data_IF_019907707866
#
_entry.id   IF_019907707866
#
_cell.length_a   1.000
_cell.length_b   1.000
_cell.length_c   1.000
_cell.angle_alpha   90.00
_cell.angle_beta   90.00
_cell.angle_gamma   90.00
#
_symmetry.space_group_name_H-M   'P 1'
#
loop_
_entity.id
_entity.type
_entity.pdbx_description
1 polymer ?
#
# COMPACT_ATOMS: atom_id res chain seq x y z
N UNK A 1 -13.92 -25.99 80.96
CA UNK A 1 -15.38 -25.72 80.45
C UNK A 1 -15.38 -24.87 79.60
N UNK A 2 -16.01 -24.89 78.36
CA UNK A 2 -16.78 -24.07 77.61
C UNK A 2 -16.06 -22.99 76.72
N UNK A 3 -16.33 -22.58 75.99
CA UNK A 3 -17.67 -22.97 74.70
C UNK A 3 -16.75 -22.76 73.38
N UNK A 4 -17.31 -23.23 72.61
CA UNK A 4 -16.36 -22.44 70.76
C UNK A 4 -17.75 -21.74 70.56
N UNK A 5 -17.79 -21.20 69.69
CA UNK A 5 -18.67 -20.16 68.62
C UNK A 5 -17.38 -20.03 67.60
N UNK A 6 -18.06 -20.58 66.23
CA UNK A 6 -17.53 -20.75 65.35
C UNK A 6 -17.67 -19.31 64.80
N UNK A 7 -16.71 -18.61 63.72
CA UNK A 7 -17.27 -17.83 63.11
C UNK A 7 -17.09 -18.21 61.10
N UNK A 8 -18.03 -18.31 60.20
CA UNK A 8 -17.81 -18.51 59.30
C UNK A 8 -17.71 -17.45 58.52
N UNK A 9 -16.75 -16.80 57.84
CA UNK A 9 -16.24 -15.61 56.98
C UNK A 9 -16.65 -16.36 55.49
N UNK A 10 -17.58 -16.25 54.72
CA UNK A 10 -17.48 -16.71 53.53
C UNK A 10 -16.79 -15.17 52.76
N UNK A 11 -15.74 -15.75 52.37
CA UNK A 11 -14.66 -14.66 51.29
C UNK A 11 -15.55 -15.13 49.75
N UNK A 12 -16.33 -14.50 49.56
CA UNK A 12 -16.16 -14.01 48.28
C UNK A 12 -15.17 -13.46 47.23
N UNK A 13 -14.59 -14.66 46.53
CA UNK A 13 -13.73 -14.22 45.43
C UNK A 13 -14.23 -13.72 44.14
N UNK A 14 -13.87 -12.19 43.92
CA UNK A 14 -14.39 -11.55 42.82
C UNK A 14 -12.90 -11.75 41.77
N UNK A 15 -13.23 -13.30 41.17
CA UNK A 15 -12.66 -12.74 39.82
C UNK A 15 -12.59 -11.79 39.03
N UNK A 16 -11.41 -10.74 39.34
CA UNK A 16 -11.49 -9.82 38.00
C UNK A 16 -11.23 -10.28 36.64
N UNK A 17 -11.63 -10.24 35.69
CA UNK A 17 -11.52 -11.06 34.29
C UNK A 17 -10.94 -9.90 34.03
N UNK A 18 -9.29 -9.73 33.48
CA UNK A 18 -8.68 -8.48 32.83
C UNK A 18 -9.23 -8.81 31.59
N UNK A 19 -10.43 -7.79 30.60
CA UNK A 19 -10.10 -7.64 29.80
C UNK A 19 -9.35 -7.54 28.98
N UNK A 20 -8.17 -8.05 28.52
CA UNK A 20 -7.40 -7.49 27.24
C UNK A 20 -7.66 -6.86 26.08
N UNK A 21 -8.03 -5.70 26.40
CA UNK A 21 -8.39 -4.49 25.18
C UNK A 21 -7.51 -4.17 24.57
N UNK A 22 -7.20 -5.31 23.36
CA UNK A 22 -6.44 -5.33 22.25
C UNK A 22 -6.52 -3.48 21.66
N UNK A 23 -5.63 -2.88 21.37
CA UNK A 23 -6.12 -1.71 21.23
C UNK A 23 -6.22 -1.65 19.59
N UNK A 24 -7.62 -1.38 19.49
CA UNK A 24 -8.00 -1.41 18.17
C UNK A 24 -7.34 -0.14 17.37
N UNK A 25 -6.19 -0.29 16.89
CA UNK A 25 -5.41 0.46 15.97
C UNK A 25 -6.54 0.83 14.76
N UNK A 26 -6.57 1.77 14.26
CA UNK A 26 -7.63 1.80 13.27
C UNK A 26 -8.96 2.30 13.31
N UNK A 27 -9.75 3.19 14.25
CA UNK A 27 -10.85 4.08 13.36
C UNK A 27 -10.33 5.11 12.25
N UNK A 28 -10.96 4.81 11.22
CA UNK A 28 -10.65 5.58 10.04
C UNK A 28 -10.84 7.10 10.11
N UNK A 29 -9.19 7.53 10.05
CA UNK A 29 -9.35 9.05 9.85
C UNK A 29 -9.84 9.64 8.67
N UNK A 30 -10.56 9.28 7.54
CA UNK A 30 -11.64 9.39 6.54
C UNK A 30 -12.45 9.82 7.67
N UNK A 31 -12.83 10.47 7.78
CA UNK A 31 -14.24 11.04 8.73
C UNK A 31 -15.28 10.44 8.81
N UNK A 32 -16.08 10.25 10.02
CA UNK A 32 -16.99 9.00 10.60
C UNK A 32 -18.18 9.50 9.98
N UNK A 33 -18.08 8.91 8.70
CA UNK A 33 -19.08 9.02 7.51
C UNK A 33 -18.42 7.38 6.07
N UNK A 34 -19.19 7.64 5.17
CA UNK A 34 -19.32 6.46 4.58
C UNK A 34 -17.87 5.93 3.97
N UNK A 35 -17.08 4.75 3.79
CA UNK A 35 -15.99 4.82 3.38
C UNK A 35 -16.02 5.33 1.64
N UNK A 36 -14.69 5.90 1.33
CA UNK A 36 -14.51 6.13 0.02
C UNK A 36 -14.74 5.11 -0.95
N UNK A 37 -14.70 4.12 -0.36
CA UNK A 37 -15.22 2.99 -1.32
C UNK A 37 -16.29 2.37 -1.64
N UNK A 38 -17.10 2.66 -0.82
CA UNK A 38 -18.79 2.97 -1.02
C UNK A 38 -19.01 2.98 -2.21
N UNK A 39 -20.05 2.19 -2.83
CA UNK A 39 -20.57 2.41 -3.83
C UNK A 39 -20.14 2.30 -5.36
N UNK A 40 -18.62 2.23 -5.25
CA UNK A 40 -17.58 2.64 -5.96
C UNK A 40 -17.15 0.99 -7.15
N UNK A 41 -16.74 1.12 -8.29
CA UNK A 41 -16.19 -0.17 -9.14
C UNK A 41 -14.98 -0.20 -8.81
N UNK A 42 -14.28 -1.44 -8.48
CA UNK A 42 -13.01 -1.87 -8.53
C UNK A 42 -12.34 -2.68 -9.55
N UNK A 43 -11.26 -2.40 -10.17
CA UNK A 43 -10.95 -3.78 -11.08
C UNK A 43 -9.84 -4.40 -9.62
N UNK A 44 -9.28 -5.65 -9.75
CA UNK A 44 -8.19 -6.23 -9.23
C UNK A 44 -7.69 -7.46 -10.47
N UNK A 45 -6.32 -6.74 -10.62
CA UNK A 45 -5.55 -7.75 -11.67
C UNK A 45 -4.63 -8.22 -10.53
N UNK A 46 -4.50 -9.00 -10.66
CA UNK A 46 -3.50 -10.00 -9.89
C UNK A 46 -2.75 -11.55 -11.01
N UNK A 47 -1.29 -12.09 -10.62
CA UNK A 47 -1.19 -13.05 -10.98
C UNK A 47 0.37 -12.33 -11.59
N UNK A 48 1.47 -12.90 -12.68
CA UNK A 48 2.63 -12.78 -12.96
C UNK A 48 3.15 -13.85 -12.26
N UNK A 49 4.29 -13.44 -11.39
CA UNK A 49 4.97 -14.16 -10.06
C UNK A 49 4.80 -15.06 -9.37
N UNK A 50 4.33 -16.02 -9.05
CA UNK A 50 3.62 -16.12 -7.94
C UNK A 50 4.34 -16.37 -6.26
N UNK A 51 5.84 -16.21 -6.56
CA UNK A 51 6.91 -15.90 -5.49
C UNK A 51 6.06 -14.84 -4.50
N UNK A 52 5.37 -13.94 -5.10
CA UNK A 52 4.88 -12.78 -4.28
C UNK A 52 3.72 -13.04 -3.75
N UNK A 53 3.18 -14.35 -3.69
CA UNK A 53 1.63 -14.91 -3.04
C UNK A 53 0.18 -13.62 -3.77
N UNK A 54 0.03 -13.70 -5.13
CA UNK A 54 -0.55 -12.62 -5.41
C UNK A 54 -2.03 -12.99 -5.13
N UNK A 55 -2.23 -14.41 -5.01
CA UNK A 55 -3.63 -14.96 -4.75
C UNK A 55 -3.81 -15.05 -3.52
N UNK A 56 -3.16 -15.03 -2.46
CA UNK A 56 -3.47 -15.20 -1.13
C UNK A 56 -3.19 -13.17 -0.39
N UNK A 57 -2.58 -12.85 -1.16
CA UNK A 57 -2.71 -11.05 -1.14
C UNK A 57 -4.04 -10.49 -1.73
N UNK A 58 -4.62 -11.16 -2.54
CA UNK A 58 -6.48 -10.98 -2.91
C UNK A 58 -7.18 -11.66 -2.05
N UNK A 59 -6.54 -12.51 -1.28
CA UNK A 59 -7.64 -13.21 -0.41
C UNK A 59 -7.78 -12.09 1.11
N UNK A 60 -6.63 -11.12 1.04
CA UNK A 60 -6.99 -9.91 1.95
C UNK A 60 -7.69 -9.11 1.56
N UNK A 61 -7.06 -8.56 0.59
CA UNK A 61 -8.01 -7.38 -0.11
C UNK A 61 -9.44 -7.29 -0.41
N UNK A 62 -9.53 -8.42 -1.32
CA UNK A 62 -10.65 -8.29 -1.86
C UNK A 62 -11.92 -8.49 -0.28
N UNK A 63 -11.86 -9.75 0.14
CA UNK A 63 -13.23 -9.25 1.14
C UNK A 63 -12.74 -8.18 2.25
N UNK A 64 -11.95 -7.07 2.60
CA UNK A 64 -11.86 -5.81 2.68
C UNK A 64 -12.59 -5.14 1.82
N UNK A 65 -12.40 -4.72 0.87
CA UNK A 65 -12.86 -3.81 -0.52
C UNK A 65 -14.47 -4.79 -0.42
N UNK A 66 -14.71 -5.44 -0.80
CA UNK A 66 -16.28 -5.52 -0.47
C UNK A 66 -17.05 -5.27 0.74
N UNK A 67 -16.00 -5.16 2.00
CA UNK A 67 -16.55 -4.85 3.19
C UNK A 67 -17.10 -3.57 3.64
N UNK A 68 -15.61 -3.23 2.96
CA UNK A 68 -16.46 -1.29 2.67
C UNK A 68 -17.20 -0.60 1.91
N UNK A 69 -17.65 -1.63 0.96
CA UNK A 69 -18.92 -1.03 0.25
C UNK A 69 -19.01 -0.99 -1.23
N UNK A 70 -17.59 -1.45 -1.77
CA UNK A 70 -17.17 -0.97 -3.36
C UNK A 70 -17.75 -3.06 -4.10
N UNK A 71 -18.16 -2.39 -5.40
CA UNK A 71 -18.09 -3.57 -6.32
C UNK A 71 -16.96 -3.88 -7.24
N UNK A 72 -16.75 -4.92 -6.78
CA UNK A 72 -15.30 -5.33 -7.00
C UNK A 72 -15.47 -6.74 -8.05
N UNK A 73 -14.51 -6.40 -9.19
CA UNK A 73 -14.10 -7.32 -10.41
C UNK A 73 -12.74 -7.67 -10.27
N UNK A 74 -12.65 -9.31 -10.23
CA UNK A 74 -11.47 -9.90 -10.45
C UNK A 74 -10.91 -10.51 -11.53
N UNK A 75 -9.69 -10.12 -11.49
CA UNK A 75 -9.06 -10.85 -12.73
C UNK A 75 -7.57 -11.87 -12.48
N UNK A 76 -7.78 -12.70 -12.98
CA UNK A 76 -6.19 -13.59 -13.08
C UNK A 76 -5.43 -13.21 -14.56
N UNK A 77 -6.15 -12.20 -15.40
CA UNK A 77 -5.35 -12.07 -16.70
C UNK A 77 -5.15 -10.66 -16.73
N UNK A 78 -4.63 -10.53 -18.05
CA UNK A 78 -3.78 -8.76 -18.31
C UNK A 78 -5.18 -8.39 -19.10
N UNK A 79 -5.85 -9.31 -19.72
CA UNK A 79 -6.68 -9.28 -20.77
C UNK A 79 -8.03 -8.55 -20.31
N UNK A 80 -8.05 -8.50 -19.11
CA UNK A 80 -9.00 -7.69 -18.22
C UNK A 80 -8.80 -6.00 -18.26
N UNK A 81 -7.58 -5.55 -19.21
CA UNK A 81 -7.13 -4.17 -19.61
C UNK A 81 -8.02 -3.69 -21.00
N UNK A 82 -8.11 -4.53 -21.67
CA UNK A 82 -8.67 -4.65 -22.74
C UNK A 82 -10.01 -5.38 -22.98
N UNK A 83 -10.67 -5.99 -22.24
CA UNK A 83 -11.94 -6.40 -22.11
C UNK A 83 -12.53 -5.40 -21.77
N UNK A 84 -12.31 -4.71 -20.55
CA UNK A 84 -13.12 -3.07 -20.01
C UNK A 84 -13.32 -2.56 -20.50
N UNK A 85 -13.91 -0.94 -20.76
CA UNK A 85 -13.13 0.31 -20.82
C UNK A 85 -13.10 0.97 -19.70
N UNK A 86 -11.92 0.49 -19.39
CA UNK A 86 -11.55 0.95 -17.72
C UNK A 86 -11.34 2.52 -16.82
N UNK A 87 -11.59 3.43 -18.69
CA UNK A 87 -12.10 4.84 -17.87
C UNK A 87 -13.49 5.10 -17.22
N UNK A 88 -13.99 4.14 -18.00
CA UNK A 88 -15.51 4.59 -17.30
C UNK A 88 -16.41 3.10 -16.16
N UNK A 89 -15.80 2.47 -16.82
CA UNK A 89 -16.44 1.00 -16.38
C UNK A 89 -15.42 0.83 -14.33
N UNK A 90 -14.72 1.64 -14.27
CA UNK A 90 -13.93 1.37 -13.07
C UNK A 90 -13.53 2.53 -12.33
N UNK A 91 -13.47 2.91 -11.22
CA UNK A 91 -13.02 4.26 -10.24
C UNK A 91 -11.18 4.09 -10.10
N UNK A 92 -11.16 2.78 -9.47
CA UNK A 92 -9.98 2.03 -9.01
C UNK A 92 -10.02 0.71 -9.75
N UNK A 93 -7.89 1.16 -10.44
CA UNK A 93 -7.67 -0.44 -10.45
C UNK A 93 -6.51 -0.91 -9.32
N UNK A 94 -6.66 -1.74 -8.60
CA UNK A 94 -6.17 -2.18 -7.95
C UNK A 94 -5.11 -3.51 -9.24
N UNK A 95 -3.58 -3.28 -9.04
CA UNK A 95 -2.66 -4.06 -9.48
C UNK A 95 -1.55 -4.95 -8.55
N UNK A 96 -1.90 -6.90 -8.98
CA UNK A 96 -0.85 -7.10 -7.80
C UNK A 96 -0.02 -8.41 -8.98
N UNK A 97 0.32 -7.73 -9.94
CA UNK A 97 0.91 -8.08 -11.11
C UNK A 97 2.54 -8.10 -11.00
N UNK A 98 3.03 -9.42 -10.42
CA UNK A 98 4.50 -9.07 -10.78
C UNK A 98 5.50 -9.71 -12.10
N UNK A 99 6.51 -8.94 -12.57
CA UNK A 99 6.77 -8.80 -13.81
C UNK A 99 6.27 -9.21 -14.60
N UNK A 100 6.94 -10.04 -16.07
CA UNK A 100 5.88 -10.32 -17.76
C UNK A 100 6.05 -9.48 -18.70
N UNK A 101 5.38 -9.61 -19.23
CA UNK A 101 5.15 -8.41 -20.24
C UNK A 101 3.76 -7.72 -20.54
N UNK A 102 3.62 -6.85 -21.08
CA UNK A 102 2.32 -6.55 -21.41
C UNK A 102 1.99 -6.16 -22.98
N UNK A 103 0.91 -6.32 -23.56
CA UNK A 103 0.67 -6.25 -24.41
C UNK A 103 0.59 -4.37 -24.77
N UNK A 104 0.82 -4.06 -26.33
CA UNK A 104 1.09 -2.53 -26.22
C UNK A 104 -0.93 -1.86 -26.19
N UNK A 105 -1.77 -2.49 -26.51
CA UNK A 105 -2.92 -2.49 -26.14
C UNK A 105 -3.58 -2.75 -25.09
N UNK A 106 -3.09 -3.21 -24.49
CA UNK A 106 -3.16 -3.22 -22.94
C UNK A 106 -2.52 -2.25 -21.97
N UNK A 107 -1.59 -2.25 -22.12
CA UNK A 107 -0.89 -0.88 -21.83
C UNK A 107 -1.29 0.38 -22.17
N UNK A 108 -1.59 0.74 -23.68
CA UNK A 108 -2.36 2.06 -24.06
C UNK A 108 -3.64 2.20 -23.27
N UNK A 109 -4.41 1.12 -23.00
CA UNK A 109 -5.62 0.52 -22.45
C UNK A 109 -5.84 1.46 -20.66
N UNK A 110 -4.96 0.69 -20.42
CA UNK A 110 -4.12 1.27 -18.62
C UNK A 110 -3.57 2.62 -19.07
N UNK A 111 -2.53 2.99 -19.50
CA UNK A 111 -2.40 4.24 -18.88
C UNK A 111 -3.16 5.37 -19.51
N UNK A 112 -3.93 5.38 -20.63
CA UNK A 112 -5.41 6.20 -21.11
C UNK A 112 -6.05 6.06 -19.82
N UNK A 113 -6.62 5.04 -19.24
CA UNK A 113 -7.32 5.26 -18.16
C UNK A 113 -6.86 5.79 -16.69
N UNK A 114 -6.01 5.88 -16.20
CA UNK A 114 -5.64 6.57 -15.38
C UNK A 114 -5.04 7.97 -15.74
N UNK A 115 -4.25 8.40 -16.83
CA UNK A 115 -4.25 9.72 -17.27
C UNK A 115 -5.53 10.29 -17.43
N UNK A 116 -7.23 9.89 -17.63
CA UNK A 116 -8.13 10.15 -18.16
C UNK A 116 -8.82 10.79 -16.26
N UNK A 117 -8.13 9.62 -15.36
CA UNK A 117 -8.55 9.87 -13.99
C UNK A 117 -8.71 8.38 -13.27
N UNK A 118 -9.13 7.71 -13.53
CA UNK A 118 -8.97 6.34 -13.02
C UNK A 118 -7.74 5.80 -12.01
N UNK A 119 -8.33 5.77 -10.66
CA UNK A 119 -7.07 5.87 -9.55
C UNK A 119 -6.47 4.26 -9.67
N UNK A 120 -5.20 4.26 -9.58
CA UNK A 120 -4.95 2.66 -9.41
C UNK A 120 -3.61 2.69 -7.90
N UNK A 121 -3.75 1.46 -7.85
CA UNK A 121 -2.99 1.20 -6.58
C UNK A 121 -2.26 -0.25 -6.42
N UNK A 122 -1.27 -0.24 -5.91
CA UNK A 122 -0.49 -1.40 -5.99
C UNK A 122 1.03 -1.37 -4.61
N UNK A 123 1.49 -2.77 -4.67
CA UNK A 123 2.53 -2.71 -3.71
C UNK A 123 3.27 -3.51 -4.38
N UNK A 124 4.62 -3.58 -4.10
CA UNK A 124 6.10 -4.42 -4.24
C UNK A 124 6.37 -4.53 -5.54
N UNK A 125 6.42 -5.88 -5.97
CA UNK A 125 6.88 -6.05 -7.20
C UNK A 125 5.46 -6.15 -8.38
N UNK A 126 4.23 -6.17 -7.49
CA UNK A 126 3.00 -6.42 -8.05
C UNK A 126 2.45 -5.26 -8.91
N UNK A 127 3.21 -4.05 -8.24
CA UNK A 127 3.17 -2.63 -9.43
C UNK A 127 4.57 -1.60 -9.39
N UNK A 128 5.55 -2.12 -8.60
CA UNK A 128 6.61 -1.68 -9.01
C UNK A 128 7.93 -2.57 -9.68
N UNK A 129 7.52 -3.61 -9.74
CA UNK A 129 8.41 -4.61 -10.63
C UNK A 129 7.72 -4.80 -11.31
N UNK A 130 6.39 -4.99 -12.04
CA UNK A 130 6.07 -5.10 -13.35
C UNK A 130 6.89 -4.66 -14.24
N UNK A 131 6.26 -5.43 -16.26
CA UNK A 131 6.67 -4.84 -16.69
C UNK A 131 8.12 -4.02 -16.70
N UNK A 132 8.86 -4.81 -15.98
CA UNK A 132 10.38 -3.89 -16.25
C UNK A 132 10.75 -3.39 -17.19
N UNK A 133 10.68 -3.74 -18.62
CA UNK A 133 11.54 -3.15 -19.84
C UNK A 133 10.17 -1.88 -20.50
N UNK A 134 9.22 -1.69 -19.52
CA UNK A 134 8.77 -0.76 -20.63
C UNK A 134 8.47 0.58 -19.14
N UNK A 135 9.10 1.65 -20.25
CA UNK A 135 9.20 2.86 -19.65
C UNK A 135 8.06 3.59 -19.65
N UNK A 136 7.12 3.75 -20.41
CA UNK A 136 6.01 4.11 -20.08
C UNK A 136 5.35 3.65 -18.50
N UNK A 137 5.14 2.71 -18.82
CA UNK A 137 4.07 2.16 -17.23
C UNK A 137 5.38 2.38 -15.95
N UNK A 138 6.57 2.58 -16.42
CA UNK A 138 7.04 3.02 -15.30
C UNK A 138 6.96 4.44 -14.77
N UNK A 139 7.07 5.19 -15.50
CA UNK A 139 6.55 6.69 -15.64
C UNK A 139 5.51 6.84 -15.20
N UNK A 140 3.99 6.31 -15.51
CA UNK A 140 3.18 6.20 -14.60
C UNK A 140 3.10 6.07 -12.73
N UNK A 141 4.18 4.61 -12.55
CA UNK A 141 3.95 4.21 -11.43
C UNK A 141 4.75 5.28 -10.41
N UNK A 142 6.21 5.60 -11.02
CA UNK A 142 6.69 6.85 -10.46
C UNK A 142 8.06 6.44 -10.28
N UNK A 143 8.11 5.41 -10.17
CA UNK A 143 9.38 4.32 -10.01
C UNK A 143 9.71 2.88 -10.69
N UNK A 144 10.75 2.26 -10.51
CA UNK A 144 11.08 0.82 -10.80
C UNK A 144 11.54 0.59 -9.98
N UNK A 145 11.63 -1.10 -9.99
CA UNK A 145 12.13 -1.94 -8.91
C UNK A 145 14.03 -1.90 -9.42
N UNK A 146 14.96 -2.29 -8.91
CA UNK A 146 16.34 -2.54 -9.20
C UNK A 146 16.90 -3.47 -8.64
N UNK A 147 16.72 -3.76 -7.34
CA UNK A 147 17.03 -5.13 -6.41
C UNK A 147 16.26 -4.89 -4.78
N UNK A 148 16.95 -6.16 -4.72
CA UNK A 148 16.58 -6.65 -3.11
C UNK A 148 18.34 -6.99 -2.28
N UNK A 149 19.07 -6.27 -2.03
CA UNK A 149 20.37 -6.65 -1.87
C UNK A 149 19.87 -7.46 -0.13
N UNK A 150 20.31 -8.56 0.07
CA UNK A 150 19.93 -9.49 0.88
C UNK A 150 19.19 -10.61 1.24
N UNK A 151 18.14 -10.26 0.45
CA UNK A 151 16.78 -11.16 0.04
C UNK A 151 16.12 -10.33 1.24
N UNK A 152 15.34 -11.50 1.87
CA UNK A 152 14.58 -11.10 3.17
C UNK A 152 15.18 -11.02 4.51
N UNK A 153 15.13 -9.48 4.88
CA UNK A 153 16.06 -9.09 5.55
C UNK A 153 15.27 -8.30 6.93
N UNK A 154 15.72 -8.17 7.54
CA UNK A 154 15.28 -6.39 9.41
C UNK A 154 15.63 -5.57 8.53
N UNK A 155 14.43 -4.45 8.45
CA UNK A 155 14.79 -3.14 8.01
C UNK A 155 14.02 -2.52 8.75
N UNK A 156 14.38 -0.93 9.24
CA UNK A 156 13.25 0.30 9.14
C UNK A 156 12.48 0.66 8.52
N UNK A 157 11.31 0.58 8.58
CA UNK A 157 10.46 2.11 7.71
C UNK A 157 10.32 3.02 8.77
N UNK A 158 11.11 4.03 7.55
CA UNK A 158 10.62 5.62 8.55
C UNK A 158 9.19 6.34 7.88
N UNK A 159 8.33 6.56 8.63
CA UNK A 159 7.47 7.79 8.49
C UNK A 159 7.88 9.36 8.13
N UNK A 160 7.90 9.67 6.72
CA UNK A 160 8.66 11.10 6.76
C UNK A 160 7.28 11.99 6.42
N UNK A 161 6.59 12.03 5.78
CA UNK A 161 5.08 12.52 5.74
C UNK A 161 3.95 12.40 7.00
N UNK A 162 3.90 13.23 8.28
CA UNK A 162 2.95 12.31 9.27
C UNK A 162 1.93 12.87 8.91
N UNK A 163 1.75 13.65 8.34
CA UNK A 163 0.43 14.71 8.04
C UNK A 163 -0.58 14.33 7.23
N UNK A 164 0.28 13.43 5.90
CA UNK A 164 -0.69 13.14 5.24
C UNK A 164 -1.62 12.01 5.29
N UNK A 165 -2.94 11.82 4.86
CA UNK A 165 -3.89 10.61 5.47
C UNK A 165 -3.72 9.35 5.69
N UNK A 166 -2.53 9.06 4.14
CA UNK A 166 -2.08 7.70 4.46
C UNK A 166 -0.73 7.05 5.70
N UNK A 167 -0.64 7.95 6.16
CA UNK A 167 0.47 7.79 6.80
C UNK A 167 0.33 8.66 8.40
N UNK A 168 -0.89 9.32 8.39
CA UNK A 168 -1.06 10.03 9.90
C UNK A 168 -1.21 9.84 10.85
N UNK A 169 -0.91 9.50 11.97
CA UNK A 169 -0.87 8.62 13.64
C UNK A 169 -0.37 7.48 13.09
N UNK A 170 0.81 6.91 12.59
CA UNK A 170 1.70 6.52 12.24
C UNK A 170 2.70 6.28 13.08
N UNK A 171 3.45 5.58 13.24
CA UNK A 171 5.01 5.37 13.65
C UNK A 171 5.69 4.63 13.07
N UNK A 172 7.33 4.68 12.93
CA UNK A 172 8.23 4.05 12.53
C UNK A 172 8.43 3.20 12.68
N UNK A 173 8.12 1.90 11.76
CA UNK A 173 8.16 -0.05 12.28
C UNK A 173 9.14 -0.35 11.47
N UNK A 174 9.38 -1.22 12.16
CA UNK A 174 10.40 -2.76 11.51
C UNK A 174 9.27 -3.68 10.43
N UNK A 175 10.01 -4.27 9.67
CA UNK A 175 9.83 -5.33 8.83
C UNK A 175 11.15 -6.22 8.44
N UNK A 176 10.03 -7.69 8.46
CA UNK A 176 11.25 -8.38 7.69
C UNK A 176 10.53 -8.87 6.65
N UNK A 177 11.56 -8.36 5.21
CA UNK A 177 10.70 -8.75 4.10
C UNK A 177 12.18 -8.74 3.56
N UNK A 178 11.96 -8.25 1.97
CA UNK A 178 12.72 -7.81 0.66
C UNK A 178 12.73 -6.09 1.34
N UNK A 179 14.07 -6.12 1.18
CA UNK A 179 14.10 -4.13 0.95
C UNK A 179 14.74 -3.95 0.09
N UNK A 180 13.46 -3.27 -0.76
CA UNK A 180 13.76 -2.80 -2.39
C UNK A 180 14.60 -1.61 -2.38
N UNK A 181 15.58 -1.40 -3.34
CA UNK A 181 16.14 -0.51 -3.86
C UNK A 181 15.46 -0.19 -4.84
N UNK A 182 14.85 1.56 -4.91
CA UNK A 182 14.20 1.96 -6.71
C UNK A 182 14.74 2.57 -7.00
N UNK A 183 14.87 2.54 -8.23
CA UNK A 183 14.66 4.26 -8.59
C UNK A 183 13.38 4.52 -9.34
N UNK A 184 13.51 6.29 -8.68
CA UNK A 184 12.12 6.95 -8.55
C UNK A 184 12.15 8.03 -9.33
N UNK A 185 11.13 8.42 -10.06
CA UNK A 185 10.50 9.87 -10.35
C UNK A 185 10.87 11.13 -9.56
N UNK A 186 11.55 11.61 -9.51
CA UNK A 186 11.80 12.66 -8.80
C UNK A 186 10.06 13.64 -8.37
N UNK A 187 9.17 13.60 -8.93
CA UNK A 187 7.93 14.23 -9.28
C UNK A 187 7.00 12.93 -8.17
N UNK A 188 7.90 12.26 -7.41
CA UNK A 188 6.54 11.72 -6.54
C UNK A 188 6.89 12.54 -4.94
N UNK A 189 5.58 12.17 -4.17
CA UNK A 189 5.42 12.68 -2.80
C UNK A 189 5.92 11.49 -2.30
N UNK A 190 7.18 11.49 -1.40
CA UNK A 190 7.44 10.69 -0.73
C UNK A 190 6.33 10.52 0.40
N UNK A 191 6.20 9.24 1.50
CA UNK A 191 5.14 9.34 2.64
C UNK A 191 6.46 8.57 3.48
N UNK A 192 7.01 7.34 3.21
CA UNK A 192 7.94 6.65 3.92
C UNK A 192 9.34 6.47 3.53
N UNK A 193 10.13 6.08 3.80
CA UNK A 193 12.02 5.55 3.32
C UNK A 193 12.29 4.63 4.36
N UNK A 194 13.34 4.04 3.76
CA UNK A 194 14.01 2.69 4.17
C UNK A 194 15.38 3.57 4.44
N UNK A 195 16.42 3.67 5.43
CA UNK A 195 18.09 3.08 4.63
C UNK A 195 18.37 2.38 4.67
N UNK A 196 19.08 1.84 3.75
CA UNK A 196 20.26 0.82 3.32
C UNK A 196 21.36 1.06 4.08
N UNK A 197 22.06 -0.58 4.66
CA UNK A 197 23.07 -0.46 5.41
C UNK A 197 24.18 -1.35 4.28
N UNK A 198 25.25 -0.95 4.64
CA UNK A 198 26.54 -1.80 3.75
C UNK A 198 26.82 -3.32 3.49
N UNK A 199 25.98 -4.05 4.55
CA UNK A 199 26.42 -5.71 4.25
C UNK A 199 25.84 -6.49 3.25
N UNK A 200 25.22 -5.99 2.50
CA UNK A 200 24.99 -6.94 1.30
C UNK A 200 25.41 -6.25 -0.29
N UNK A 201 25.43 -5.22 0.13
CA UNK A 201 26.30 -4.07 -0.78
C UNK A 201 26.68 -2.89 -0.63
N UNK A 202 28.26 -2.60 -0.38
CA UNK A 202 28.70 -1.65 0.41
C UNK A 202 28.56 -0.24 -0.24
N UNK A 203 28.29 -0.09 -2.18
CA UNK A 203 28.28 1.10 -2.42
C UNK A 203 26.61 1.81 -2.10
N UNK A 204 25.25 0.88 -1.40
CA UNK A 204 24.64 1.58 -0.83
C UNK A 204 24.35 1.68 0.58
N UNK A 205 25.31 1.40 1.14
CA UNK A 205 25.40 1.80 2.69
C UNK A 205 24.86 3.16 2.89
N UNK A 206 24.34 3.72 3.80
CA UNK A 206 23.26 5.01 4.28
C UNK A 206 22.69 5.35 3.38
N UNK A 207 22.26 4.80 1.86
CA UNK A 207 21.51 5.52 0.90
C UNK A 207 19.75 5.39 1.70
N UNK A 208 19.28 6.47 1.18
CA UNK A 208 17.61 6.53 1.55
C UNK A 208 16.68 6.51 0.82
N UNK A 209 15.96 5.31 0.80
CA UNK A 209 15.08 5.07 -0.79
C UNK A 209 13.39 5.24 -0.39
N UNK A 210 12.56 5.86 -0.94
CA UNK A 210 10.81 5.69 -0.72
C UNK A 210 10.90 4.64 -1.11
N UNK A 211 10.14 3.86 0.34
CA UNK A 211 9.62 3.10 0.57
C UNK A 211 8.01 2.94 -0.26
N UNK A 212 7.06 4.55 0.51
CA UNK A 212 5.62 4.55 -0.04
C UNK A 212 5.27 5.77 -0.65
N UNK A 213 4.89 6.22 -1.67
CA UNK A 213 4.80 7.09 -2.17
C UNK A 213 3.32 7.72 -2.96
N UNK A 214 2.78 8.51 -3.40
CA UNK A 214 1.75 8.91 -4.27
C UNK A 214 2.77 9.72 -5.58
N UNK A 215 1.36 9.25 -6.44
CA UNK A 215 2.14 10.28 -7.58
C UNK A 215 0.62 10.53 -8.51
N UNK A 216 0.73 11.83 -9.50
CA UNK A 216 -0.25 12.06 -10.50
C UNK A 216 0.45 12.12 -11.40
N UNK A 217 -0.77 10.97 -12.33
CA UNK A 217 -0.25 10.61 -13.78
C UNK A 217 -1.47 10.67 -14.84
N UNK A 218 -1.36 12.54 -15.20
CA UNK A 218 -1.91 13.22 -15.82
C UNK A 218 -3.54 13.94 -14.67
N UNK A 219 -4.98 13.18 -14.37
CA UNK A 219 -5.61 13.89 -13.91
C UNK A 219 -5.83 12.46 -12.71
N UNK A 220 -5.10 10.81 -13.25
CA UNK A 220 -5.15 9.87 -11.93
C UNK A 220 -4.44 9.72 -10.84
N UNK A 221 -4.77 9.30 -9.50
CA UNK A 221 -4.11 9.11 -8.50
C UNK A 221 -3.60 7.78 -8.74
N UNK A 222 -2.00 7.56 -7.98
CA UNK A 222 -0.89 6.66 -8.26
C UNK A 222 -0.62 6.56 -7.34
N UNK A 223 -0.91 5.23 -6.48
CA UNK A 223 -0.37 4.72 -5.18
C UNK A 223 0.64 3.32 -5.08
N UNK A 224 1.51 3.64 -4.57
CA UNK A 224 2.56 2.56 -4.45
C UNK A 224 3.18 2.57 -2.83
N UNK A 225 3.13 1.16 -2.69
CA UNK A 225 3.70 0.96 -1.42
C UNK A 225 5.00 -0.43 -1.64
N UNK A 226 6.51 0.08 -1.56
CA UNK A 226 7.23 -1.16 -1.52
C UNK A 226 7.15 -2.43 -0.84
N UNK A 227 6.12 -2.27 0.65
CA UNK A 227 5.79 -3.29 1.34
C UNK A 227 5.24 -4.44 0.73
N UNK A 228 5.14 -5.87 1.19
CA UNK A 228 3.95 -6.78 1.10
C UNK A 228 4.50 -7.55 -0.57
N UNK A 229 6.11 -8.16 0.24
CA UNK A 229 6.54 -9.25 -0.61
C UNK A 229 5.67 -10.34 -0.26
N UNK A 230 5.37 -10.67 0.49
CA UNK A 230 4.39 -12.17 0.85
C UNK A 230 3.07 -11.26 1.68
N UNK A 231 1.99 -12.22 1.71
CA UNK A 231 0.66 -11.94 2.67
C UNK A 231 0.77 -11.69 3.94
N UNK A 232 2.11 -12.46 4.33
CA UNK A 232 2.09 -12.30 5.93
C UNK A 232 2.86 -10.69 6.13
N UNK A 233 3.28 -10.11 5.73
CA UNK A 233 3.79 -8.76 5.80
C UNK A 233 3.09 -8.07 5.89
N UNK A 234 1.41 -7.98 5.61
CA UNK A 234 0.43 -7.46 5.95
C UNK A 234 -0.08 -7.90 7.49
N UNK A 235 0.64 -8.64 8.00
CA UNK A 235 0.33 -9.06 9.51
C UNK A 235 1.03 -8.11 10.59
N UNK A 236 1.75 -6.96 9.54
CA UNK A 236 2.39 -6.03 10.57
C UNK A 236 1.13 -4.74 9.77
N UNK A 237 1.06 -4.03 11.03
CA UNK A 237 -0.21 -3.23 11.03
C UNK A 237 -0.02 -2.50 10.68
N UNK A 238 1.16 -1.44 10.79
CA UNK A 238 1.36 -0.63 9.83
C UNK A 238 1.67 -0.29 8.55
N UNK A 239 1.97 -1.70 7.59
CA UNK A 239 2.00 -2.42 6.55
C UNK A 239 0.73 -2.27 5.89
N UNK A 240 -0.18 -2.72 6.35
CA UNK A 240 -1.36 -3.39 6.30
C UNK A 240 -2.40 -1.88 6.16
N UNK A 241 -2.35 -0.91 6.82
CA UNK A 241 -3.11 0.45 7.27
C UNK A 241 -2.67 1.18 6.19
N UNK A 242 -0.79 1.39 6.00
CA UNK A 242 -1.11 2.10 4.62
C UNK A 242 -1.41 1.50 2.89
N UNK A 243 -1.62 0.28 3.23
CA UNK A 243 -1.93 -0.10 2.25
C UNK A 243 -3.47 0.14 2.12
N UNK A 244 -3.88 -0.25 2.93
CA UNK A 244 -5.85 0.42 2.78
C UNK A 244 -5.66 1.81 2.68
N UNK A 245 -5.36 2.88 3.18
CA UNK A 245 -5.39 3.84 2.92
C UNK A 245 -4.93 4.78 1.63
N UNK A 246 -3.70 3.85 1.36
CA UNK A 246 -3.48 4.17 -0.24
C UNK A 246 -4.43 3.91 -0.98
N UNK A 247 -5.23 2.78 -1.11
CA UNK A 247 -6.36 2.65 -1.92
C UNK A 247 -7.24 3.69 -1.43
N UNK A 248 -8.12 3.84 -0.33
CA UNK A 248 -8.62 4.57 0.15
C UNK A 248 -8.28 5.99 -0.98
N UNK A 249 -7.53 6.45 -0.76
CA UNK A 249 -6.42 7.82 -1.37
C UNK A 249 -7.12 7.16 -2.89
N UNK A 250 -6.22 6.51 -3.64
CA UNK A 250 -6.49 6.46 -4.89
C UNK A 250 -7.90 6.32 -5.82
N UNK A 251 -8.71 5.40 -5.26
CA UNK A 251 -10.34 5.31 -5.76
C UNK A 251 -11.00 6.62 -5.45
N UNK A 252 -10.42 7.56 -4.52
CA UNK A 252 -11.33 9.11 -4.62
C UNK A 252 -10.55 10.12 -6.16
N UNK A 253 -9.61 9.29 -7.43
CA UNK A 253 -9.26 9.75 -8.34
C UNK A 253 -10.32 10.58 -8.95
N UNK A 254 -11.45 10.21 -9.21
CA UNK A 254 -12.35 10.72 -10.37
C UNK A 254 -13.19 12.43 -9.46
N UNK A 255 -13.05 11.93 -7.88
CA UNK A 255 -14.31 12.61 -7.14
C UNK A 255 -13.68 13.64 -6.57
N UNK A 256 -12.45 13.67 -6.32
CA UNK A 256 -11.63 14.89 -5.37
C UNK A 256 -10.28 14.81 -5.71
N UNK A 257 -10.28 16.00 -7.24
CA UNK A 257 -9.14 16.38 -7.81
C UNK A 257 -7.83 16.52 -6.79
N UNK A 258 -6.70 16.07 -6.92
CA UNK A 258 -5.32 15.87 -6.01
C UNK A 258 -4.87 17.68 -6.42
N UNK A 259 -4.20 18.39 -5.54
CA UNK A 259 -3.81 19.67 -5.94
C UNK A 259 -2.26 18.77 -6.56
N UNK A 260 -1.44 19.36 -7.38
CA UNK A 260 -0.22 19.00 -8.04
C UNK A 260 0.58 19.48 -7.37
N UNK A 261 1.32 18.83 -7.10
CA UNK A 261 2.88 18.95 -6.25
C UNK A 261 3.50 19.21 -7.24
N UNK A 262 5.05 19.96 -7.07
CA UNK A 262 5.80 19.95 -7.94
C UNK A 262 7.11 19.67 -6.81
N UNK A 263 7.05 18.56 -6.86
CA UNK A 263 8.40 18.54 -5.41
C UNK A 263 9.81 18.09 -5.81
N UNK A 264 10.86 18.53 -7.38
CA UNK A 264 11.61 17.81 -7.59
C UNK A 264 12.76 17.48 -6.14
N UNK A 265 12.66 16.47 -5.85
CA UNK A 265 14.24 16.10 -5.16
C UNK A 265 15.59 16.81 -5.27
N UNK A 266 15.63 16.93 -6.63
CA UNK A 266 16.85 18.45 -6.52
C UNK A 266 16.36 19.68 -6.71
N UNK A 267 17.09 19.87 -6.06
CA UNK A 267 16.13 21.82 -5.95
C UNK A 267 16.24 22.52 -7.23
N UNK A 268 15.78 23.85 -7.57
CA UNK A 268 15.76 24.41 -8.20
C UNK A 268 16.88 25.43 -8.33
N UNK A 269 17.85 25.07 -8.08
CA UNK A 269 19.25 26.04 -8.83
C UNK A 269 19.21 27.37 -7.90
N UNK A 270 18.24 27.96 -8.03
CA UNK A 270 17.63 29.28 -7.44
C UNK A 270 18.09 29.36 -6.25
N UNK A 271 19.65 30.19 -5.62
CA UNK A 271 20.02 30.55 -4.84
C UNK A 271 19.02 31.56 -4.33
N UNK A 272 17.90 31.65 -3.19
CA UNK A 272 17.52 32.65 -2.64
C UNK A 272 18.56 34.01 -2.14
#
# INVERSE_FOLDING_TARGET
MVSRRSFISKSAAVAAGAILTSPVIGRNLFSAGVSPLNGKKVLYVWGGWMGHEPDKCRDIFVPWIKSEGAEITVSDTLEAYTKYNLKTDFDLIIQAWTMGTIQNNQEKALLEAVKSGTGIAGWHGGLGDSFRNNTEYQFMVGGQWVAHPGGVIDYRVNIVDRKDPVTKGLDDFDMHSEQYFVHVDPNIKVLATTTFNDKSADWIGGNVIPVVWKKLYGKGRVFYSSLGHVAADFSVPQALEIQKRGILWACMSKYEPAEPWKQPVYGTGKKK
#
